data_IF_119521726070
#
_entry.id   IF_119521726070
#
_cell.length_a   1.000
_cell.length_b   1.000
_cell.length_c   1.000
_cell.angle_alpha   90.00
_cell.angle_beta   90.00
_cell.angle_gamma   90.00
#
_symmetry.space_group_name_H-M   'P 1'
#
loop_
_entity.id
_entity.type
_entity.pdbx_description
1 polymer ?
#
# COMPACT_ATOMS: atom_id res chain seq x y z
N UNK A 1 -27.58 17.66 -20.48
CA UNK A 1 -27.06 16.31 -20.28
C UNK A 1 -25.85 16.47 -21.59
N UNK A 2 -24.23 17.06 -21.16
CA UNK A 2 -23.51 17.72 -22.53
C UNK A 2 -21.88 17.93 -21.83
N UNK A 3 -21.41 17.57 -20.57
CA UNK A 3 -20.60 17.90 -20.06
C UNK A 3 -19.42 16.84 -19.73
N UNK A 4 -20.10 15.44 -19.48
CA UNK A 4 -19.09 14.36 -19.15
C UNK A 4 -18.05 13.50 -20.41
N UNK A 5 -18.80 14.10 -21.66
CA UNK A 5 -17.70 13.20 -22.63
C UNK A 5 -16.47 14.36 -23.17
N UNK A 6 -16.38 15.57 -22.52
CA UNK A 6 -15.28 15.98 -23.21
C UNK A 6 -14.12 16.46 -22.13
N UNK A 7 -14.26 15.71 -20.81
CA UNK A 7 -13.09 15.44 -20.03
C UNK A 7 -12.43 13.79 -20.11
N UNK A 8 -13.21 13.17 -20.46
CA UNK A 8 -12.24 11.66 -21.01
C UNK A 8 -11.30 12.01 -22.44
N UNK A 9 -11.63 12.87 -23.16
CA UNK A 9 -10.72 13.10 -24.42
C UNK A 9 -9.27 14.37 -23.95
N UNK A 10 -9.29 14.81 -22.73
CA UNK A 10 -8.16 15.17 -22.85
C UNK A 10 -7.03 14.81 -22.26
N UNK A 11 -7.65 13.46 -22.06
CA UNK A 11 -6.51 12.33 -21.73
C UNK A 11 -5.43 10.98 -21.87
N UNK A 12 -5.82 11.84 -23.40
CA UNK A 12 -5.24 10.77 -24.42
C UNK A 12 -3.89 11.30 -25.22
N UNK A 13 -4.00 12.26 -25.14
CA UNK A 13 -3.35 13.74 -25.89
C UNK A 13 -2.33 14.44 -25.11
N UNK A 14 -1.30 14.26 -24.44
CA UNK A 14 -0.41 15.71 -24.37
C UNK A 14 0.31 15.23 -23.13
N UNK A 15 1.60 15.50 -23.12
CA UNK A 15 2.91 16.16 -23.16
C UNK A 15 2.45 17.10 -21.57
N UNK A 16 3.15 16.26 -20.51
CA UNK A 16 3.78 17.27 -19.38
C UNK A 16 5.51 16.31 -19.63
N UNK A 17 6.25 16.83 -20.46
CA UNK A 17 7.54 16.96 -20.10
C UNK A 17 7.77 18.30 -19.35
N UNK A 18 7.76 18.32 -17.92
CA UNK A 18 8.15 19.61 -17.58
C UNK A 18 9.85 18.96 -17.16
N UNK A 19 10.54 19.58 -17.47
CA UNK A 19 11.77 20.04 -16.96
C UNK A 19 12.76 19.02 -15.62
N UNK A 20 13.17 18.68 -16.83
CA UNK A 20 15.06 18.13 -16.35
C UNK A 20 15.79 18.93 -15.59
N UNK A 21 15.94 19.04 -14.17
CA UNK A 21 16.61 19.70 -13.33
C UNK A 21 18.09 19.25 -13.52
N UNK A 22 19.10 19.66 -14.16
CA UNK A 22 20.20 19.48 -14.44
C UNK A 22 21.06 19.61 -13.36
N UNK A 23 21.31 19.10 -12.59
CA UNK A 23 22.41 18.91 -11.44
C UNK A 23 24.07 18.47 -12.22
N UNK A 24 24.43 19.81 -13.03
CA UNK A 24 25.50 19.06 -13.41
C UNK A 24 26.69 19.11 -11.95
N UNK A 25 26.78 17.80 -11.93
CA UNK A 25 28.10 17.30 -11.39
C UNK A 25 29.28 17.16 -12.44
N UNK A 26 29.88 17.85 -12.63
CA UNK A 26 31.26 17.38 -13.08
C UNK A 26 32.13 16.21 -13.03
N UNK A 27 32.17 15.43 -14.43
CA UNK A 27 33.27 14.86 -14.82
C UNK A 27 34.19 15.43 -14.17
N UNK A 28 35.52 14.80 -13.58
CA UNK A 28 37.09 15.19 -13.30
C UNK A 28 37.40 13.84 -12.04
N UNK A 29 37.88 13.18 -12.71
CA UNK A 29 39.04 12.32 -11.38
C UNK A 29 38.14 11.44 -10.24
N UNK A 30 39.00 10.41 -9.97
CA UNK A 30 39.00 9.44 -8.94
C UNK A 30 37.95 8.79 -8.61
N UNK A 31 37.84 6.97 -8.55
CA UNK A 31 37.66 6.32 -7.95
C UNK A 31 35.97 6.08 -6.95
N UNK A 32 34.92 5.79 -7.77
CA UNK A 32 33.89 5.31 -6.83
C UNK A 32 33.14 4.18 -8.27
N UNK A 33 34.19 3.40 -8.64
CA UNK A 33 33.56 2.00 -9.49
C UNK A 33 33.09 1.26 -8.33
N UNK A 34 32.92 1.22 -6.74
CA UNK A 34 31.95 0.60 -5.85
C UNK A 34 30.80 0.66 -5.86
N UNK A 35 30.61 2.28 -6.02
CA UNK A 35 29.46 2.91 -5.60
C UNK A 35 27.93 2.67 -7.19
N UNK A 36 28.18 2.25 -8.05
CA UNK A 36 27.81 1.76 -9.60
C UNK A 36 27.73 -0.10 -9.66
N UNK A 37 28.61 -0.46 -8.76
CA UNK A 37 28.51 -1.84 -8.92
C UNK A 37 27.24 -2.01 -7.83
N UNK A 38 27.20 -1.77 -6.91
CA UNK A 38 26.26 -2.04 -5.37
C UNK A 38 24.74 -1.53 -6.06
N UNK A 39 25.35 -1.01 -6.97
CA UNK A 39 23.49 -0.17 -7.45
C UNK A 39 22.72 -1.07 -8.58
N UNK A 40 23.72 -2.18 -9.09
CA UNK A 40 23.34 -3.28 -10.11
C UNK A 40 23.20 -4.28 -9.62
N UNK A 41 23.63 -4.79 -8.37
CA UNK A 41 23.27 -5.70 -7.92
C UNK A 41 21.76 -6.20 -7.56
N UNK A 42 21.28 -4.87 -7.07
CA UNK A 42 19.37 -4.71 -6.33
C UNK A 42 18.48 -4.52 -7.53
N UNK A 43 19.01 -4.46 -8.86
CA UNK A 43 18.47 -4.38 -10.06
C UNK A 43 18.07 -5.75 -10.85
N UNK A 44 19.06 -6.16 -10.52
CA UNK A 44 19.35 -7.59 -11.36
C UNK A 44 18.26 -8.51 -10.33
N UNK A 45 18.13 -8.54 -9.24
CA UNK A 45 17.86 -9.21 -7.81
C UNK A 45 16.59 -8.38 -7.71
N UNK A 46 15.96 -8.75 -8.47
CA UNK A 46 14.02 -7.92 -8.12
C UNK A 46 13.50 -7.87 -6.44
N UNK A 47 14.10 -8.69 -5.81
CA UNK A 47 13.62 -8.52 -4.76
C UNK A 47 14.00 -8.32 -2.67
N UNK A 48 15.90 -7.78 -3.85
CA UNK A 48 16.47 -7.72 -2.50
C UNK A 48 16.13 -5.71 -2.38
N UNK A 49 16.45 -5.16 -0.82
CA UNK A 49 16.72 -4.25 -0.56
C UNK A 49 17.95 -3.34 -1.39
N UNK A 50 17.24 -2.31 -1.66
CA UNK A 50 18.12 -1.03 -2.39
C UNK A 50 19.84 -0.89 -1.09
N UNK A 51 19.59 -1.01 -0.34
CA UNK A 51 20.80 -0.66 0.45
C UNK A 51 21.01 -2.50 1.02
N UNK A 52 22.23 -3.61 0.79
CA UNK A 52 22.22 -4.63 1.46
C UNK A 52 22.40 -4.65 2.80
N UNK A 53 22.45 -3.47 3.33
CA UNK A 53 22.52 -4.01 5.21
C UNK A 53 21.36 -3.35 5.47
N UNK A 54 20.21 -3.56 4.80
CA UNK A 54 18.83 -2.92 5.25
C UNK A 54 17.94 -4.85 5.57
N UNK A 55 17.91 -5.65 5.01
CA UNK A 55 16.97 -6.51 5.20
C UNK A 55 17.62 -7.82 4.08
N UNK A 56 17.83 -9.38 4.94
CA UNK A 56 18.73 -10.24 4.49
C UNK A 56 19.86 -10.85 5.10
N UNK A 57 20.65 -11.91 4.24
CA UNK A 57 21.00 -13.04 5.04
C UNK A 57 21.74 -12.37 5.71
N UNK A 58 22.89 -11.67 5.27
CA UNK A 58 23.82 -11.21 5.47
C UNK A 58 23.39 -10.08 6.97
N UNK A 59 22.57 -9.63 7.35
CA UNK A 59 22.10 -8.75 8.56
C UNK A 59 21.30 -9.16 9.39
N UNK A 60 20.29 -10.22 9.23
CA UNK A 60 19.50 -11.37 9.88
C UNK A 60 20.08 -12.71 10.87
N UNK A 61 20.61 -13.01 9.77
CA UNK A 61 21.65 -14.70 10.39
C UNK A 61 22.60 -13.97 11.64
N UNK A 62 23.14 -14.72 12.37
CA UNK A 62 24.07 -14.72 13.45
C UNK A 62 25.22 -14.63 12.74
N UNK A 63 25.86 -13.46 13.47
CA UNK A 63 27.38 -13.33 12.73
C UNK A 63 28.41 -14.25 13.30
N UNK A 64 28.19 -15.31 14.29
CA UNK A 64 29.04 -16.64 14.90
C UNK A 64 28.05 -17.08 15.72
N UNK A 65 28.27 -18.92 15.74
CA UNK A 65 27.74 -19.48 16.62
C UNK A 65 28.59 -20.22 17.35
N UNK A 66 28.43 -21.04 18.82
CA UNK A 66 29.12 -22.19 19.82
C UNK A 66 29.58 -23.25 18.82
N UNK A 67 30.41 -23.60 19.22
CA UNK A 67 30.83 -24.77 18.64
C UNK A 67 29.87 -26.59 19.18
N UNK A 68 29.08 -25.95 20.62
CA UNK A 68 28.36 -26.88 20.80
C UNK A 68 26.80 -26.67 19.86
N UNK A 69 26.84 -26.10 19.34
CA UNK A 69 25.75 -26.11 18.44
C UNK A 69 24.84 -25.23 19.51
N UNK A 70 24.76 -24.73 20.20
CA UNK A 70 24.46 -23.67 21.20
C UNK A 70 23.83 -22.51 19.85
N UNK A 71 21.96 -21.98 20.64
CA UNK A 71 21.91 -21.00 19.85
C UNK A 71 22.55 -19.60 19.93
N UNK A 72 22.91 -18.76 19.38
CA UNK A 72 23.46 -17.65 19.46
C UNK A 72 22.46 -16.37 19.85
N UNK A 73 22.52 -16.37 21.08
CA UNK A 73 21.34 -14.89 21.15
C UNK A 73 21.36 -13.94 20.79
N UNK A 74 20.27 -13.77 20.40
CA UNK A 74 19.86 -12.18 19.22
C UNK A 74 20.74 -11.30 20.17
N UNK A 75 20.62 -10.05 19.17
CA UNK A 75 21.65 -8.98 19.00
C UNK A 75 19.86 -7.92 19.38
N UNK A 76 20.35 -6.64 20.50
CA UNK A 76 19.58 -5.78 20.42
C UNK A 76 19.46 -5.13 19.18
N UNK A 77 19.57 -4.84 18.00
CA UNK A 77 19.21 -4.27 16.81
C UNK A 77 18.37 -5.53 16.09
N UNK A 78 18.70 -7.01 16.67
CA UNK A 78 17.94 -7.39 15.63
C UNK A 78 16.31 -7.77 16.46
N UNK A 79 16.69 -7.77 18.02
CA UNK A 79 15.46 -7.75 18.22
C UNK A 79 14.00 -6.93 18.52
N UNK A 80 15.03 -5.41 18.34
CA UNK A 80 14.32 -4.13 17.96
C UNK A 80 13.78 -4.17 16.29
N UNK A 81 14.34 -4.42 15.25
CA UNK A 81 13.83 -5.25 13.72
C UNK A 81 12.61 -6.12 14.27
N UNK A 82 12.78 -7.12 14.70
CA UNK A 82 11.66 -7.98 15.45
C UNK A 82 10.37 -7.58 15.59
N UNK A 83 10.94 -6.40 16.79
CA UNK A 83 9.81 -6.33 17.31
C UNK A 83 8.77 -4.98 16.67
N UNK A 84 9.55 -3.90 15.74
CA UNK A 84 8.85 -3.59 14.44
C UNK A 84 8.40 -4.03 13.72
N UNK A 85 8.56 -4.86 13.10
CA UNK A 85 7.86 -6.00 12.47
C UNK A 85 6.40 -6.43 12.31
N UNK A 86 6.68 -7.14 14.09
CA UNK A 86 5.43 -7.47 14.74
C UNK A 86 4.61 -6.06 14.85
N UNK A 87 5.17 -5.54 15.16
CA UNK A 87 4.01 -3.83 15.24
C UNK A 87 3.17 -3.31 14.17
N UNK A 88 4.35 -3.54 12.69
CA UNK A 88 3.56 -3.38 11.53
C UNK A 88 2.80 -4.47 10.93
N UNK A 89 3.31 -5.56 11.42
CA UNK A 89 2.09 -6.33 11.29
C UNK A 89 0.95 -6.59 11.96
N UNK A 90 0.93 -6.14 13.15
CA UNK A 90 0.18 -6.04 14.20
C UNK A 90 -1.15 -5.16 13.28
N UNK A 91 -0.50 -3.91 12.75
CA UNK A 91 -1.34 -2.61 12.41
C UNK A 91 -1.91 -2.72 10.95
N UNK A 92 -1.78 -3.71 10.28
CA UNK A 92 -1.94 -4.33 8.69
C UNK A 92 -3.02 -4.82 9.39
N UNK A 93 -2.90 -6.19 10.14
CA UNK A 93 -3.85 -6.74 10.36
C UNK A 93 -5.07 -6.18 10.82
N UNK A 94 -5.07 -5.15 12.26
CA UNK A 94 -6.25 -4.30 11.96
C UNK A 94 -6.64 -3.85 11.09
N UNK A 95 -6.01 -2.73 10.11
CA UNK A 95 -6.82 -1.87 9.28
C UNK A 95 -7.50 -2.77 8.64
N UNK A 96 -6.83 -4.18 7.96
CA UNK A 96 -8.26 -5.00 6.90
C UNK A 96 -9.11 -5.22 7.27
N UNK A 97 -9.01 -5.61 8.72
CA UNK A 97 -10.50 -5.65 9.68
C UNK A 97 -11.85 -4.60 9.75
N UNK A 98 -10.94 -3.61 10.06
CA UNK A 98 -11.76 -2.24 10.04
C UNK A 98 -12.34 -2.03 8.78
N UNK A 99 -11.40 -2.21 7.34
CA UNK A 99 -11.91 -2.02 6.16
C UNK A 99 -13.13 -3.00 5.81
N UNK A 100 -12.90 -4.31 6.04
CA UNK A 100 -13.70 -5.29 5.92
C UNK A 100 -15.02 -5.24 7.01
N UNK A 101 -15.26 -5.04 8.18
CA UNK A 101 -15.95 -4.46 8.78
C UNK A 101 -16.82 -3.34 8.17
N UNK A 102 -16.21 -2.32 8.18
CA UNK A 102 -17.05 -0.91 7.45
C UNK A 102 -17.74 -1.10 6.15
N UNK A 103 -17.35 -1.80 5.10
CA UNK A 103 -17.92 -2.93 3.80
C UNK A 103 -18.94 -3.44 4.32
N UNK A 104 -19.03 -4.34 5.27
CA UNK A 104 -20.48 -5.13 5.82
C UNK A 104 -21.27 -4.06 6.26
N UNK A 105 -20.71 -3.57 7.49
CA UNK A 105 -21.61 -2.50 7.95
C UNK A 105 -22.59 -1.54 6.62
N UNK A 106 -21.73 -1.02 6.18
CA UNK A 106 -22.29 -0.32 4.95
C UNK A 106 -23.46 -1.16 4.06
N UNK A 107 -23.07 -2.06 3.47
CA UNK A 107 -24.30 -2.96 2.87
C UNK A 107 -25.34 -3.47 3.65
N UNK A 108 -25.62 -3.60 5.12
CA UNK A 108 -26.06 -3.95 6.09
C UNK A 108 -26.78 -2.63 6.35
N UNK A 109 -26.41 -1.32 6.45
CA UNK A 109 -27.57 -0.58 6.14
C UNK A 109 -27.85 -0.15 4.84
N UNK A 110 -27.78 -0.14 3.74
CA UNK A 110 -28.11 0.00 2.95
C UNK A 110 -29.36 -0.71 2.61
N UNK A 111 -29.45 -1.82 3.30
CA UNK A 111 -30.23 -3.19 2.73
C UNK A 111 -31.33 -2.54 3.48
N UNK A 112 -31.04 -2.50 4.99
CA UNK A 112 -32.11 -1.98 5.86
C UNK A 112 -33.02 -0.87 5.46
N UNK A 113 -32.28 0.41 5.10
CA UNK A 113 -32.74 1.84 4.33
C UNK A 113 -33.82 1.30 3.03
N UNK A 114 -33.34 0.26 2.59
CA UNK A 114 -34.36 -0.28 1.22
C UNK A 114 -35.83 -1.14 2.01
N UNK A 115 -35.37 -2.18 2.75
CA UNK A 115 -36.82 -2.85 3.44
C UNK A 115 -37.09 -1.36 4.19
N UNK A 116 -37.23 -0.92 4.67
CA UNK A 116 -37.78 0.31 5.81
C UNK A 116 -38.83 1.20 4.68
N UNK A 117 -37.74 1.75 3.66
CA UNK A 117 -38.33 2.49 2.36
C UNK A 117 -39.58 1.61 1.39
N UNK A 118 -39.34 0.10 1.41
CA UNK A 118 -40.65 -0.74 0.88
C UNK A 118 -41.89 -1.05 2.31
N UNK A 119 -41.67 -0.97 3.38
CA UNK A 119 -42.11 -1.01 4.45
C UNK A 119 -43.20 0.05 4.25
N UNK A 120 -42.82 1.12 4.35
CA UNK A 120 -43.23 2.64 4.07
C UNK A 120 -44.21 2.67 3.07
N UNK A 121 -43.98 2.10 1.84
CA UNK A 121 -44.63 2.30 0.70
C UNK A 121 -45.78 1.35 1.17
N UNK A 122 -45.62 0.04 1.76
CA UNK A 122 -46.59 -0.87 1.84
C UNK A 122 -47.26 -0.34 2.75
N UNK A 123 -47.03 0.23 4.09
CA UNK A 123 -47.83 0.96 4.37
C UNK A 123 -48.81 2.04 4.33
N UNK A 124 -48.75 2.71 3.11
CA UNK A 124 -49.24 3.58 2.49
C UNK A 124 -50.42 3.37 2.12
N UNK A 125 -51.35 4.23 2.86
CA UNK A 125 -52.84 4.04 2.16
C UNK A 125 -53.08 4.17 0.64
N UNK A 126 -54.37 3.67 0.38
CA UNK A 126 -54.35 3.31 -1.31
C UNK A 126 -54.92 5.17 -1.57
N UNK A 127 -54.17 5.98 -2.47
CA UNK A 127 -54.37 7.04 -3.17
C UNK A 127 -56.27 7.25 -3.49
N UNK A 128 -56.60 8.20 -3.51
CA UNK A 128 -57.90 8.67 -3.42
C UNK A 128 -58.08 9.94 -4.38
N UNK A 129 -59.12 10.00 -4.96
CA UNK A 129 -59.56 11.36 -5.97
C UNK A 129 -59.18 11.01 -7.56
N UNK A 130 -58.84 11.81 -8.05
CA UNK A 130 -58.74 12.24 -9.55
C UNK A 130 -57.55 10.78 -9.64
N UNK A 131 -56.68 10.02 -8.64
CA UNK A 131 -56.13 9.29 -9.42
C UNK A 131 -57.02 7.81 -9.12
N UNK A 132 -58.14 7.52 -8.89
CA UNK A 132 -59.55 6.54 -9.09
C UNK A 132 -59.87 6.66 -10.54
N UNK A 133 -60.06 7.59 -11.22
CA UNK A 133 -60.90 7.72 -12.51
C UNK A 133 -60.21 7.19 -13.97
#
# INVERSE_FOLDING_TARGET
MKIGWHIMELYKHGLFKCLKYSYITRALGTFHSSMRAAYKFSEDLKRLPRNPNKSGLLTDLPDYTFLDGRVTPLGANQTKRLLQQREIATKVVVMSREMDFAVERYNVLQERKLQQSEKFISLKLKSKGFALI
#
